data_IF_743329959630
#
_entry.id   IF_743329959630
#
_cell.length_a   1.000
_cell.length_b   1.000
_cell.length_c   1.000
_cell.angle_alpha   90.00
_cell.angle_beta   90.00
_cell.angle_gamma   90.00
#
_symmetry.space_group_name_H-M   'P 1'
#
loop_
_entity.id
_entity.type
_entity.pdbx_description
1 polymer ?
#
# COMPACT_ATOMS: atom_id res chain seq x y z
N UNK A 1 81.30 -76.00 5.88
CA UNK A 1 80.01 -76.69 6.09
C UNK A 1 79.45 -75.51 5.31
N UNK A 2 78.85 -75.65 4.37
CA UNK A 2 78.59 -74.10 3.45
C UNK A 2 77.30 -73.84 4.13
N UNK A 3 76.99 -72.68 3.97
CA UNK A 3 76.27 -71.69 4.68
C UNK A 3 76.02 -71.13 3.50
N UNK A 4 74.06 -70.74 3.18
CA UNK A 4 73.70 -70.28 1.67
C UNK A 4 73.26 -69.10 2.50
N UNK A 5 73.54 -67.79 1.43
CA UNK A 5 73.45 -66.47 1.75
C UNK A 5 71.92 -66.24 0.91
N UNK A 6 71.02 -65.84 1.21
CA UNK A 6 69.69 -65.52 1.00
C UNK A 6 69.49 -64.11 0.71
N UNK A 7 69.54 -63.80 -0.35
CA UNK A 7 69.40 -62.28 -0.47
C UNK A 7 67.70 -61.55 -1.14
N UNK A 8 67.91 -60.52 -0.02
CA UNK A 8 66.21 -60.14 -0.42
C UNK A 8 66.34 -59.11 -1.32
N UNK A 9 65.25 -59.11 -2.39
CA UNK A 9 65.09 -57.44 -3.02
C UNK A 9 63.78 -57.24 -2.72
N UNK A 10 64.00 -56.06 -2.16
CA UNK A 10 63.12 -55.38 -2.19
C UNK A 10 62.40 -54.66 -3.28
N UNK A 11 61.61 -54.63 -3.74
CA UNK A 11 60.62 -53.70 -4.55
C UNK A 11 60.14 -52.90 -4.23
N UNK A 12 60.82 -51.27 -4.65
CA UNK A 12 60.16 -50.31 -4.31
C UNK A 12 58.45 -49.97 -5.38
N UNK A 13 57.96 -50.20 -5.30
CA UNK A 13 56.48 -49.82 -6.00
C UNK A 13 55.87 -48.01 -5.23
N UNK A 14 56.80 -47.28 -6.28
CA UNK A 14 56.69 -45.73 -6.55
C UNK A 14 54.84 -45.43 -6.46
N UNK A 15 54.07 -45.62 -6.09
CA UNK A 15 52.78 -44.68 -5.86
C UNK A 15 52.96 -43.45 -6.68
N UNK A 16 52.65 -43.63 -7.50
CA UNK A 16 52.28 -41.74 -8.32
C UNK A 16 50.84 -41.31 -7.84
N UNK A 17 50.45 -40.65 -6.48
CA UNK A 17 48.88 -40.52 -6.47
C UNK A 17 48.92 -39.10 -7.37
N UNK A 18 48.20 -39.65 -8.57
CA UNK A 18 47.43 -38.48 -9.60
C UNK A 18 46.44 -37.72 -8.38
N UNK A 19 47.05 -36.29 -7.88
CA UNK A 19 45.65 -35.82 -7.05
C UNK A 19 44.63 -34.97 -8.24
N UNK A 20 43.85 -35.48 -8.66
CA UNK A 20 42.90 -34.73 -9.23
C UNK A 20 42.63 -33.37 -8.51
N UNK A 21 43.26 -32.26 -8.54
CA UNK A 21 42.25 -31.05 -8.07
C UNK A 21 41.24 -30.99 -8.73
N UNK A 22 40.17 -31.12 -8.02
CA UNK A 22 38.45 -31.03 -8.51
C UNK A 22 38.79 -29.42 -8.63
N UNK A 23 38.83 -28.71 -9.76
CA UNK A 23 39.11 -27.47 -9.86
C UNK A 23 37.25 -27.11 -9.27
N UNK A 24 37.21 -26.17 -9.20
CA UNK A 24 35.66 -25.80 -8.61
C UNK A 24 35.63 -24.89 -9.49
N UNK A 25 34.36 -25.38 -10.28
CA UNK A 25 33.82 -24.26 -11.76
C UNK A 25 33.77 -23.22 -11.14
N UNK A 26 34.53 -22.10 -11.86
CA UNK A 26 34.67 -20.55 -11.77
C UNK A 26 32.76 -20.41 -11.59
N UNK A 27 32.40 -19.09 -11.34
CA UNK A 27 31.03 -18.88 -11.34
C UNK A 27 31.48 -18.10 -12.38
N UNK A 28 30.18 -17.44 -13.61
CA UNK A 28 30.39 -16.89 -14.83
C UNK A 28 30.44 -15.59 -13.70
N UNK A 29 31.13 -14.37 -14.39
CA UNK A 29 31.29 -12.66 -14.01
C UNK A 29 29.77 -12.72 -14.81
N UNK A 30 29.88 -11.27 -14.56
CA UNK A 30 28.66 -10.26 -15.03
C UNK A 30 28.80 -10.21 -16.71
N UNK A 31 30.32 -10.16 -16.74
CA UNK A 31 30.62 -9.58 -18.33
C UNK A 31 30.49 -10.78 -19.25
N UNK A 32 31.16 -11.90 -18.41
CA UNK A 32 30.66 -13.10 -19.34
C UNK A 32 29.37 -12.85 -19.83
N UNK A 33 28.28 -12.81 -19.00
CA UNK A 33 26.57 -12.63 -19.04
C UNK A 33 26.35 -11.74 -20.17
N UNK A 34 26.90 -10.71 -19.77
CA UNK A 34 26.37 -9.50 -20.66
C UNK A 34 27.52 -9.53 -22.15
N UNK A 35 28.02 -10.02 -22.24
CA UNK A 35 28.42 -10.22 -23.62
C UNK A 35 27.21 -11.17 -24.77
N UNK A 36 26.64 -11.46 -24.16
CA UNK A 36 25.61 -11.85 -24.88
C UNK A 36 24.07 -11.50 -24.48
N UNK A 37 23.79 -10.97 -23.55
CA UNK A 37 22.51 -10.34 -22.41
C UNK A 37 22.58 -8.78 -22.78
N UNK A 38 23.59 -8.31 -22.54
CA UNK A 38 24.04 -6.57 -23.20
C UNK A 38 23.57 -6.39 -24.43
N UNK A 39 23.30 -7.35 -25.74
CA UNK A 39 22.69 -7.05 -27.05
C UNK A 39 20.99 -7.25 -26.97
N UNK A 40 20.83 -5.96 -27.33
CA UNK A 40 19.49 -5.56 -27.19
C UNK A 40 18.65 -6.37 -28.27
N UNK A 41 19.11 -6.65 -29.17
CA UNK A 41 18.76 -7.96 -30.16
C UNK A 41 18.37 -8.87 -29.84
N UNK A 42 18.79 -9.49 -28.81
CA UNK A 42 18.51 -10.56 -28.04
C UNK A 42 17.08 -11.26 -27.80
N UNK A 43 16.51 -11.93 -28.10
CA UNK A 43 15.51 -12.66 -27.96
C UNK A 43 15.41 -13.78 -27.90
N UNK A 44 14.28 -14.62 -27.35
CA UNK A 44 13.73 -16.11 -27.87
C UNK A 44 12.01 -15.90 -28.26
N UNK A 45 12.14 -17.12 -28.56
CA UNK A 45 10.42 -17.44 -28.91
C UNK A 45 9.91 -17.94 -27.83
N UNK A 46 8.55 -17.55 -27.17
CA UNK A 46 7.87 -17.80 -26.16
C UNK A 46 6.67 -18.43 -26.63
N UNK A 47 5.99 -19.16 -27.08
CA UNK A 47 4.36 -19.63 -26.71
C UNK A 47 4.12 -18.73 -28.63
N UNK A 48 5.22 -18.49 -29.50
CA UNK A 48 5.05 -17.62 -30.83
C UNK A 48 5.11 -16.24 -31.15
N UNK A 49 6.02 -15.84 -29.57
CA UNK A 49 5.92 -14.06 -29.36
C UNK A 49 7.50 -13.83 -28.99
N UNK A 50 8.60 -13.19 -29.70
CA UNK A 50 9.57 -12.86 -29.25
C UNK A 50 9.91 -12.19 -27.57
N UNK A 51 10.34 -12.93 -26.92
CA UNK A 51 10.70 -12.38 -25.78
C UNK A 51 12.19 -11.48 -25.68
N UNK A 52 12.46 -10.21 -24.98
CA UNK A 52 13.63 -9.54 -25.43
C UNK A 52 14.48 -10.39 -24.18
N UNK A 53 15.28 -11.13 -24.52
CA UNK A 53 16.40 -11.12 -23.15
C UNK A 53 17.64 -10.38 -22.38
N UNK A 54 17.57 -9.09 -23.27
CA UNK A 54 18.43 -8.06 -23.02
C UNK A 54 17.99 -7.58 -21.36
N UNK A 55 19.41 -7.30 -20.78
CA UNK A 55 19.74 -6.43 -19.83
C UNK A 55 20.69 -5.57 -20.24
N UNK A 56 20.10 -4.29 -19.90
CA UNK A 56 20.59 -3.07 -20.21
C UNK A 56 22.18 -2.77 -19.03
N UNK A 57 23.52 -2.93 -19.23
CA UNK A 57 24.78 -3.33 -18.19
C UNK A 57 24.67 -1.84 -17.81
N UNK A 58 24.18 -0.74 -18.01
CA UNK A 58 24.17 0.67 -17.79
C UNK A 58 22.94 0.93 -16.58
N UNK A 59 21.57 0.45 -16.35
CA UNK A 59 20.73 0.08 -15.60
C UNK A 59 21.09 -0.94 -14.45
N UNK A 60 21.32 -1.96 -14.71
CA UNK A 60 22.16 -2.82 -13.99
C UNK A 60 22.83 -2.35 -12.96
N UNK A 61 24.29 -1.74 -13.46
CA UNK A 61 24.81 -1.05 -13.15
C UNK A 61 24.42 -0.12 -12.09
N UNK A 62 23.52 0.60 -12.34
CA UNK A 62 22.92 1.71 -11.90
C UNK A 62 21.56 1.16 -10.45
N UNK A 63 21.43 0.54 -10.48
CA UNK A 63 20.23 -0.92 -9.77
C UNK A 63 20.93 -0.69 -8.31
N UNK A 64 20.01 -0.72 -7.53
CA UNK A 64 20.66 -0.78 -5.90
C UNK A 64 21.33 -2.59 -5.56
N UNK A 65 21.00 -3.31 -6.56
CA UNK A 65 21.65 -4.81 -6.82
C UNK A 65 23.36 -4.47 -7.49
N UNK A 66 22.85 -3.98 -9.15
CA UNK A 66 24.09 -4.53 -9.78
C UNK A 66 25.76 -3.84 -8.98
N UNK A 67 25.91 -3.25 -8.28
CA UNK A 67 26.70 -2.45 -7.29
C UNK A 67 27.23 -3.82 -6.18
N UNK A 68 26.63 -5.01 -5.77
CA UNK A 68 26.75 -6.14 -4.66
C UNK A 68 26.60 -7.24 -5.47
N UNK A 69 25.69 -7.62 -6.24
CA UNK A 69 25.04 -9.14 -6.67
C UNK A 69 25.93 -9.09 -8.52
N UNK A 70 26.40 -10.31 -8.58
CA UNK A 70 26.46 -10.93 -9.72
C UNK A 70 24.73 -11.66 -10.07
N UNK A 71 24.97 -11.89 -11.73
CA UNK A 71 23.77 -12.24 -12.14
C UNK A 71 23.93 -13.44 -11.59
N UNK A 72 24.56 -14.44 -10.84
CA UNK A 72 24.51 -15.76 -10.62
C UNK A 72 24.13 -16.21 -9.30
N UNK A 73 23.95 -14.91 -9.10
CA UNK A 73 23.84 -14.38 -7.17
C UNK A 73 22.16 -14.86 -7.15
N UNK A 74 21.04 -13.86 -8.11
CA UNK A 74 20.16 -14.59 -8.26
C UNK A 74 19.56 -15.26 -9.47
N UNK A 75 20.34 -15.53 -10.54
CA UNK A 75 20.48 -16.75 -11.35
C UNK A 75 21.05 -17.91 -10.97
N UNK A 76 21.06 -18.62 -9.78
CA UNK A 76 22.03 -19.53 -9.42
C UNK A 76 21.57 -21.24 -9.07
N UNK A 77 21.13 -20.99 -10.43
CA UNK A 77 20.98 -22.59 -11.29
C UNK A 77 21.97 -22.35 -12.61
N UNK A 78 22.22 -21.05 -13.18
CA UNK A 78 23.03 -21.16 -14.13
C UNK A 78 24.72 -21.32 -13.70
N UNK A 79 25.18 -22.16 -14.01
CA UNK A 79 26.70 -22.33 -13.75
C UNK A 79 27.42 -22.75 -14.65
N UNK A 80 27.25 -21.73 -16.14
CA UNK A 80 27.77 -21.36 -17.28
C UNK A 80 27.40 -20.35 -17.85
N UNK A 81 28.26 -19.46 -18.49
CA UNK A 81 27.93 -18.43 -18.93
C UNK A 81 27.34 -19.06 -19.92
N UNK A 82 27.75 -20.23 -20.99
CA UNK A 82 26.98 -20.96 -22.74
C UNK A 82 25.82 -21.70 -21.59
N UNK A 83 24.50 -21.10 -21.76
CA UNK A 83 23.85 -22.40 -21.12
C UNK A 83 22.36 -21.89 -22.28
N UNK A 84 21.82 -23.29 -22.42
CA UNK A 84 20.65 -23.36 -23.16
C UNK A 84 19.38 -23.86 -22.59
N UNK A 85 19.04 -23.69 -21.18
CA UNK A 85 18.26 -23.64 -20.30
C UNK A 85 18.12 -22.24 -20.12
N UNK A 86 16.09 -21.98 -20.34
CA UNK A 86 15.86 -20.94 -19.43
C UNK A 86 16.50 -21.31 -17.92
N UNK A 87 16.61 -19.75 -17.38
CA UNK A 87 16.70 -19.75 -15.77
C UNK A 87 15.61 -20.43 -14.95
N UNK A 88 15.34 -20.88 -13.66
CA UNK A 88 14.63 -20.86 -13.09
C UNK A 88 13.73 -19.14 -12.33
N UNK A 89 12.75 -19.12 -12.08
CA UNK A 89 11.67 -17.98 -11.99
C UNK A 89 12.40 -17.60 -10.63
N UNK A 90 13.22 -16.42 -10.51
CA UNK A 90 14.11 -15.66 -9.40
C UNK A 90 13.34 -15.80 -8.35
N UNK A 91 13.38 -15.97 -6.79
CA UNK A 91 12.45 -15.80 -5.90
C UNK A 91 13.32 -14.88 -5.02
N UNK A 92 12.66 -13.89 -4.67
CA UNK A 92 13.04 -12.09 -3.87
C UNK A 92 13.52 -12.95 -2.55
N UNK A 93 12.74 -14.24 -2.28
CA UNK A 93 12.30 -14.22 -0.78
C UNK A 93 14.20 -14.79 -0.23
N UNK A 94 14.82 -15.62 -1.27
CA UNK A 94 15.63 -15.75 -0.98
C UNK A 94 17.22 -14.74 0.30
N UNK A 95 16.84 -13.32 -0.26
CA UNK A 95 17.35 -12.39 0.57
C UNK A 95 16.21 -11.55 1.33
N UNK A 96 14.95 -11.37 0.84
CA UNK A 96 14.29 -10.91 1.38
C UNK A 96 12.88 -11.50 1.86
N UNK A 97 12.99 -12.68 2.55
CA UNK A 97 12.50 -13.19 3.52
C UNK A 97 11.34 -12.93 4.75
N UNK A 98 11.85 -11.47 5.00
CA UNK A 98 11.08 -10.87 6.12
C UNK A 98 9.72 -9.92 5.09
N UNK A 99 10.10 -9.27 4.48
CA UNK A 99 9.31 -9.01 3.33
C UNK A 99 8.11 -9.71 2.54
N UNK A 100 8.87 -11.25 2.04
CA UNK A 100 8.20 -12.37 1.48
C UNK A 100 6.63 -12.36 2.58
N UNK A 101 7.35 -12.86 3.85
CA UNK A 101 6.42 -13.02 4.78
C UNK A 101 5.56 -12.26 4.95
N UNK A 102 5.41 -10.98 5.15
CA UNK A 102 4.46 -9.69 5.24
C UNK A 102 3.68 -9.81 3.99
N UNK A 103 4.32 -9.76 2.71
CA UNK A 103 3.32 -9.30 1.71
C UNK A 103 2.50 -11.14 1.69
N UNK A 104 2.90 -12.28 1.78
CA UNK A 104 2.20 -13.46 1.75
C UNK A 104 0.51 -12.96 2.83
N UNK A 105 0.73 -12.24 3.36
CA UNK A 105 -0.37 -12.07 3.95
C UNK A 105 -1.20 -10.78 3.39
N UNK A 106 -0.56 -10.76 2.30
CA UNK A 106 -1.50 -9.76 1.63
C UNK A 106 -2.46 -9.87 0.99
N UNK A 107 -3.82 -9.16 0.36
CA UNK A 107 -4.72 -9.65 -0.46
C UNK A 107 -3.95 -9.70 -2.27
N UNK A 108 -2.98 -9.17 -2.52
CA UNK A 108 -2.49 -9.70 -3.69
C UNK A 108 -1.85 -10.79 -3.43
N UNK A 109 -0.74 -11.21 -2.55
CA UNK A 109 -0.43 -12.96 -2.21
C UNK A 109 -1.52 -13.65 -2.23
N UNK A 110 -2.50 -13.74 -1.11
CA UNK A 110 -3.76 -14.29 -1.32
C UNK A 110 -4.64 -14.75 -2.94
N UNK A 111 -4.58 -13.80 -3.42
CA UNK A 111 -5.04 -13.52 -4.79
C UNK A 111 -4.57 -14.36 -5.46
N UNK A 112 -3.34 -14.23 -5.66
CA UNK A 112 -2.24 -14.86 -6.62
C UNK A 112 -2.71 -16.57 -6.26
N UNK A 113 -2.32 -16.71 -4.49
CA UNK A 113 -2.57 -18.07 -4.19
C UNK A 113 -3.95 -19.00 -4.59
N UNK A 114 -4.80 -18.04 -4.73
CA UNK A 114 -6.53 -18.52 -5.34
C UNK A 114 -6.07 -18.79 -6.88
N UNK A 115 -5.28 -18.24 -7.81
CA UNK A 115 -4.61 -18.94 -8.88
C UNK A 115 -5.19 -17.25 -9.71
N UNK A 116 -5.31 -16.03 -9.13
CA UNK A 116 -5.67 -14.95 -9.73
C UNK A 116 -4.30 -14.51 -10.50
N UNK A 117 -4.00 -14.51 -11.40
CA UNK A 117 -2.23 -14.34 -12.37
C UNK A 117 -2.32 -12.92 -12.52
N UNK A 118 -3.30 -12.27 -12.24
CA UNK A 118 -3.11 -10.44 -12.40
C UNK A 118 -3.34 -9.77 -11.53
N UNK A 119 -3.15 -10.78 -10.08
CA UNK A 119 -2.99 -9.22 -9.10
C UNK A 119 -1.68 -9.67 -9.12
N UNK A 120 -0.93 -8.21 -7.99
CA UNK A 120 0.16 -8.00 -8.23
C UNK A 120 0.95 -8.40 -7.36
N UNK A 121 2.41 -8.90 -7.95
CA UNK A 121 3.40 -9.48 -7.38
C UNK A 121 4.85 -8.29 -7.14
N UNK A 122 5.56 -9.01 -6.47
CA UNK A 122 7.13 -8.11 -6.31
C UNK A 122 7.33 -6.61 -6.96
N UNK A 123 7.75 -7.72 -8.22
CA UNK A 123 8.12 -7.10 -9.65
C UNK A 123 7.16 -5.73 -9.98
N UNK A 124 5.74 -6.28 -9.94
CA UNK A 124 4.81 -5.10 -10.74
C UNK A 124 4.66 -3.90 -9.79
N UNK A 125 4.61 -3.91 -9.05
CA UNK A 125 5.37 -2.54 -7.85
C UNK A 125 7.29 -1.54 -8.01
N UNK A 126 7.59 -2.30 -8.11
CA UNK A 126 9.15 -2.32 -7.78
C UNK A 126 9.61 -2.27 -9.55
N UNK A 127 9.26 -2.68 -10.39
CA UNK A 127 9.39 -2.54 -11.71
C UNK A 127 10.76 -3.89 -11.77
N UNK A 128 11.41 -3.70 -13.15
CA UNK A 128 12.50 -5.12 -13.45
C UNK A 128 13.34 -5.45 -12.48
N UNK A 129 13.70 -6.25 -11.71
CA UNK A 129 14.60 -6.59 -10.86
C UNK A 129 16.39 -6.20 -11.42
N UNK A 130 16.32 -5.97 -12.82
CA UNK A 130 17.74 -5.53 -13.31
C UNK A 130 17.79 -4.02 -13.14
N UNK A 131 16.39 -3.27 -13.08
CA UNK A 131 17.08 -1.57 -12.86
C UNK A 131 16.11 -1.23 -11.54
N UNK A 132 16.35 -2.17 -10.74
CA UNK A 132 15.25 -1.47 -9.31
C UNK A 132 16.49 -0.31 -8.84
N UNK A 133 15.37 1.07 -8.19
CA UNK A 133 15.68 1.96 -7.70
C UNK A 133 15.38 2.19 -6.18
N UNK A 134 16.11 2.42 -5.78
CA UNK A 134 15.96 3.15 -3.88
C UNK A 134 14.82 3.97 -4.46
N UNK A 135 13.71 3.42 -3.12
CA UNK A 135 12.37 4.48 -3.01
C UNK A 135 12.67 5.92 -2.83
N UNK A 136 14.08 6.21 -2.57
CA UNK A 136 14.32 7.90 -2.81
C UNK A 136 14.55 8.05 -3.73
N UNK A 137 14.79 7.29 -5.03
CA UNK A 137 15.12 7.97 -6.36
C UNK A 137 13.62 8.44 -7.45
N UNK A 138 13.54 9.86 -7.53
CA UNK A 138 12.63 10.03 -7.86
C UNK A 138 11.97 9.72 -9.04
N UNK A 139 12.65 8.68 -9.78
CA UNK A 139 12.33 7.45 -10.98
C UNK A 139 11.77 6.50 -10.87
N UNK A 140 11.83 5.85 -9.45
CA UNK A 140 11.83 4.76 -8.84
C UNK A 140 10.36 4.49 -8.97
N UNK A 141 9.75 3.47 -9.19
CA UNK A 141 8.27 3.12 -9.06
C UNK A 141 7.48 2.86 -7.67
N UNK A 142 8.34 2.73 -6.59
CA UNK A 142 8.07 2.84 -5.14
C UNK A 142 8.22 4.43 -4.50
N UNK A 143 8.66 5.09 -5.37
CA UNK A 143 8.76 6.68 -4.62
C UNK A 143 7.53 7.35 -4.16
N UNK A 144 7.56 7.93 -3.38
CA UNK A 144 6.25 8.31 -2.27
C UNK A 144 5.16 8.79 -3.84
N UNK A 145 5.81 10.18 -4.05
CA UNK A 145 5.31 10.72 -5.87
C UNK A 145 4.83 9.73 -6.61
N UNK A 146 5.20 8.54 -6.97
CA UNK A 146 5.02 8.16 -8.19
C UNK A 146 4.09 6.83 -7.54
N UNK A 147 3.83 6.61 -6.40
CA UNK A 147 3.18 5.30 -5.67
C UNK A 147 1.52 5.43 -6.57
N UNK A 148 0.24 6.70 -6.79
CA UNK A 148 -0.61 6.07 -6.99
C UNK A 148 -0.72 6.26 -8.73
N UNK A 149 0.56 6.52 -9.46
CA UNK A 149 0.92 5.48 -10.76
C UNK A 149 0.85 4.08 -10.92
N UNK A 150 2.09 4.12 -10.17
CA UNK A 150 2.16 2.54 -9.65
C UNK A 150 1.21 1.88 -9.21
N UNK A 151 -0.30 2.33 -8.47
CA UNK A 151 -1.08 1.28 -7.91
C UNK A 151 -2.15 1.54 -9.00
N UNK A 152 -2.26 2.80 -9.35
CA UNK A 152 -3.14 3.10 -10.56
C UNK A 152 -3.20 2.11 -11.74
N UNK A 153 -1.91 1.91 -12.43
CA UNK A 153 -1.40 0.69 -13.34
C UNK A 153 -2.32 -0.04 -13.71
N UNK A 154 -2.61 -0.80 -12.26
CA UNK A 154 -3.71 -1.85 -12.61
C UNK A 154 -5.30 -1.21 -11.56
N UNK A 155 -5.03 -0.46 -10.72
CA UNK A 155 -6.42 -0.20 -9.97
C UNK A 155 -7.57 0.93 -10.82
N UNK A 156 -6.56 1.43 -11.83
CA UNK A 156 -7.09 1.79 -12.68
C UNK A 156 -7.82 1.81 -13.94
N UNK A 157 -7.50 0.33 -14.25
CA UNK A 157 -8.08 -0.62 -15.27
C UNK A 157 -9.19 -1.34 -15.14
N UNK A 158 -10.19 -1.03 -15.71
CA UNK A 158 -11.59 -1.64 -15.81
C UNK A 158 -11.60 -3.29 -15.52
N UNK A 159 -10.80 -3.51 -16.68
CA UNK A 159 -10.72 -5.20 -16.31
C UNK A 159 -9.99 -5.58 -15.88
N UNK A 160 -8.94 -5.19 -15.32
CA UNK A 160 -8.27 -5.88 -13.83
C UNK A 160 -8.93 -5.76 -13.35
N UNK A 161 -9.57 -4.37 -12.60
CA UNK A 161 -10.60 -4.58 -11.11
C UNK A 161 -11.56 -5.42 -11.53
N UNK A 162 -12.62 -5.81 -12.23
CA UNK A 162 -13.24 -6.23 -12.67
C UNK A 162 -13.28 -7.89 -12.17
N UNK A 163 -11.87 -8.82 -12.61
CA UNK A 163 -11.54 -9.91 -12.62
C UNK A 163 -11.12 -10.48 -11.77
N UNK A 164 -10.94 -9.39 -10.54
CA UNK A 164 -11.08 -9.52 -8.85
C UNK A 164 -12.30 -9.15 -8.30
N UNK A 165 -12.98 -8.19 -8.88
CA UNK A 165 -15.01 -8.31 -8.17
C UNK A 165 -14.74 -6.82 -7.77
N UNK A 166 -14.00 -5.87 -8.04
CA UNK A 166 -13.74 -4.81 -7.83
C UNK A 166 -13.85 -3.56 -8.81
N UNK A 167 -13.85 -2.14 -8.55
CA UNK A 167 -14.68 -1.37 -10.17
C UNK A 167 -12.90 -0.43 -9.11
N UNK A 168 -13.15 0.45 -10.37
CA UNK A 168 -11.74 1.81 -10.34
C UNK A 168 -12.15 3.15 -9.40
N UNK A 169 -13.37 3.16 -9.19
CA UNK A 169 -13.84 3.90 -8.42
C UNK A 169 -12.75 4.52 -7.34
N UNK A 170 -12.44 3.59 -6.45
CA UNK A 170 -11.82 4.72 -5.06
C UNK A 170 -10.49 5.38 -6.27
N UNK A 171 -9.58 4.74 -6.83
CA UNK A 171 -9.09 5.22 -7.76
C UNK A 171 -9.14 6.58 -8.21
N UNK A 172 -10.38 6.75 -9.13
CA UNK A 172 -10.54 7.55 -9.77
C UNK A 172 -11.19 8.69 -8.67
N UNK A 173 -11.83 8.27 -7.38
CA UNK A 173 -12.16 9.39 -6.42
C UNK A 173 -11.31 9.88 -6.07
N UNK A 174 -9.87 9.29 -5.49
CA UNK A 174 -8.50 9.71 -5.24
C UNK A 174 -7.91 10.78 -6.05
N UNK A 175 -7.92 10.24 -7.02
CA UNK A 175 -7.15 11.31 -8.38
C UNK A 175 -7.70 13.16 -7.96
N UNK A 176 -9.19 12.60 -7.62
CA UNK A 176 -9.83 14.15 -7.67
C UNK A 176 -9.64 14.64 -6.08
N UNK A 177 -9.51 13.96 -4.94
CA UNK A 177 -9.46 14.22 -3.75
C UNK A 177 -8.25 15.71 -3.35
N UNK A 178 -8.31 15.73 -1.98
CA UNK A 178 -7.18 16.77 -1.85
C UNK A 178 -5.98 16.21 -1.68
N UNK A 179 -5.76 14.75 -1.56
CA UNK A 179 -4.81 14.38 -1.38
C UNK A 179 -4.00 14.05 -2.92
N UNK A 180 -5.01 13.28 -3.71
CA UNK A 180 -4.32 13.09 -4.78
C UNK A 180 -4.15 14.41 -6.12
N UNK A 181 -4.61 15.42 -5.38
CA UNK A 181 -4.42 16.74 -5.73
C UNK A 181 -3.37 17.62 -5.66
N UNK A 182 -3.11 17.42 -4.12
CA UNK A 182 -1.89 17.68 -3.91
C UNK A 182 -0.61 17.16 -4.04
N UNK A 183 -0.59 15.76 -4.45
CA UNK A 183 0.06 14.88 -4.85
C UNK A 183 1.05 15.33 -6.40
N UNK A 184 -0.21 15.28 -7.31
CA UNK A 184 0.25 16.28 -8.68
C UNK A 184 0.76 17.59 -8.33
N UNK A 185 0.36 18.47 -7.80
CA UNK A 185 0.77 19.81 -7.45
C UNK A 185 2.34 19.91 -6.75
N UNK A 186 2.85 18.96 -6.75
CA UNK A 186 4.46 18.67 -6.16
C UNK A 186 4.36 18.88 -4.65
N UNK A 187 3.05 18.16 -3.48
CA UNK A 187 3.26 18.77 -1.96
C UNK A 187 3.16 17.12 -2.01
N UNK A 188 4.22 16.48 -1.28
CA UNK A 188 5.37 15.40 -0.90
C UNK A 188 4.50 14.65 0.20
N UNK A 189 4.39 15.74 0.97
CA UNK A 189 3.25 15.11 2.31
C UNK A 189 2.06 14.77 1.92
N UNK A 190 1.54 15.35 0.91
CA UNK A 190 0.64 14.71 0.95
C UNK A 190 0.26 13.03 0.59
N UNK A 191 -1.18 12.33 1.16
CA UNK A 191 -1.44 10.92 1.57
C UNK A 191 -1.18 10.25 -0.27
N UNK A 192 -0.46 9.06 -0.20
CA UNK A 192 -0.86 8.49 -1.38
C UNK A 192 -1.16 7.21 -0.69
N UNK A 193 -1.51 5.95 -1.53
CA UNK A 193 -2.29 4.80 -1.45
C UNK A 193 -1.77 4.15 -0.23
N UNK A 194 -0.43 4.11 -0.26
CA UNK A 194 0.32 2.82 0.70
C UNK A 194 0.33 3.73 2.35
N UNK A 195 -0.17 5.03 2.93
CA UNK A 195 0.04 5.82 3.84
C UNK A 195 -1.45 5.41 4.45
N UNK A 196 -2.17 4.70 3.76
CA UNK A 196 -3.67 4.82 4.09
C UNK A 196 -3.55 3.09 4.27
N UNK A 197 -3.27 2.11 3.47
CA UNK A 197 -3.22 0.64 3.04
C UNK A 197 -2.50 -0.06 3.70
N UNK A 198 -1.12 0.41 4.11
CA UNK A 198 0.37 -0.04 4.12
C UNK A 198 0.88 -0.24 2.51
N UNK A 199 2.00 -1.04 2.63
CA UNK A 199 2.83 -1.19 1.64
C UNK A 199 2.72 -2.74 1.93
N UNK A 200 3.32 -4.01 1.76
CA UNK A 200 3.51 -4.93 1.58
C UNK A 200 2.38 -6.32 2.08
N UNK A 201 2.24 -5.48 3.38
CA UNK A 201 0.98 -6.30 3.87
C UNK A 201 -0.53 -5.38 4.05
N UNK A 202 -1.34 -5.49 2.46
CA UNK A 202 -2.40 -4.76 2.45
C UNK A 202 -3.10 -5.58 3.00
N UNK A 203 -4.53 -5.49 3.19
CA UNK A 203 -5.00 -5.77 4.08
C UNK A 203 -6.99 -5.47 3.92
N UNK A 204 -7.63 -6.73 4.13
CA UNK A 204 -9.05 -6.31 3.69
C UNK A 204 -9.15 -4.73 5.05
N UNK A 205 -10.01 -4.04 4.41
CA UNK A 205 -10.53 -3.16 5.39
C UNK A 205 -11.81 -4.19 7.18
N UNK A 206 -11.90 -5.27 6.48
CA UNK A 206 -12.46 -6.29 7.85
C UNK A 206 -10.89 -6.92 8.52
N UNK A 207 -10.60 -6.69 7.99
CA UNK A 207 -8.88 -7.40 8.91
C UNK A 207 -8.61 -6.33 10.22
N UNK A 208 -8.71 -7.06 11.21
CA UNK A 208 -8.52 -5.98 12.66
C UNK A 208 -7.02 -5.54 12.60
N UNK A 209 -6.02 -5.92 11.85
CA UNK A 209 -4.97 -5.60 11.77
C UNK A 209 -5.02 -4.07 10.70
N UNK A 210 -5.50 -4.08 9.68
CA UNK A 210 -5.64 -3.47 8.31
C UNK A 210 -5.05 -1.99 9.01
N UNK A 211 -4.79 -0.94 8.93
CA UNK A 211 -4.99 0.21 9.24
C UNK A 211 -6.08 1.06 8.72
N UNK A 212 -6.98 0.98 7.46
CA UNK A 212 -7.94 0.83 7.42
C UNK A 212 -9.41 0.01 7.65
N UNK A 213 -8.95 -0.89 8.65
CA UNK A 213 -10.06 -1.26 9.78
C UNK A 213 -10.94 -0.19 10.23
N UNK A 214 -11.90 0.20 10.84
CA UNK A 214 -13.28 1.17 10.93
C UNK A 214 -12.48 1.53 12.52
N UNK A 215 -11.45 0.66 13.33
CA UNK A 215 -11.71 1.35 14.88
C UNK A 215 -9.59 1.72 14.55
N UNK A 216 -8.85 1.23 13.14
CA UNK A 216 -7.62 1.82 13.08
C UNK A 216 -7.80 3.33 12.42
N UNK A 217 -9.04 3.48 11.79
CA UNK A 217 -8.80 5.21 11.10
C UNK A 217 -9.07 6.34 11.55
N UNK A 218 -8.95 6.48 12.95
CA UNK A 218 -8.70 7.40 13.76
C UNK A 218 -7.25 7.52 13.88
N UNK A 219 -6.77 6.28 14.28
CA UNK A 219 -5.13 6.84 14.04
C UNK A 219 -4.44 6.29 13.08
N UNK A 220 -4.64 6.16 11.78
CA UNK A 220 -4.42 5.97 10.24
C UNK A 220 -4.30 7.70 9.84
N UNK A 221 -5.60 8.19 10.22
CA UNK A 221 -5.55 9.73 9.81
C UNK A 221 -4.72 10.58 10.42
N UNK A 222 -4.49 9.94 11.97
CA UNK A 222 -4.00 10.83 12.91
C UNK A 222 -2.63 11.21 12.73
N UNK A 223 -1.66 9.92 11.91
CA UNK A 223 0.08 9.99 11.68
C UNK A 223 -0.06 11.73 11.14
N UNK A 224 -0.84 12.01 10.16
CA UNK A 224 -0.71 13.71 9.64
C UNK A 224 -1.74 14.49 10.43
N UNK A 225 -2.62 14.13 10.32
CA UNK A 225 -3.76 14.89 11.27
C UNK A 225 -3.96 15.10 12.60
N UNK A 226 -2.99 15.06 13.52
CA UNK A 226 -2.66 14.69 14.90
C UNK A 226 -3.29 15.50 16.02
N UNK A 227 -3.48 16.70 15.42
CA UNK A 227 -4.36 17.70 16.38
C UNK A 227 -5.72 17.35 16.49
N UNK A 228 -6.43 17.23 14.81
CA UNK A 228 -7.56 16.64 14.44
C UNK A 228 -8.11 15.72 15.37
N UNK A 229 -7.31 14.45 14.99
CA UNK A 229 -7.35 13.04 15.87
C UNK A 229 -7.35 12.87 17.50
N UNK A 230 -6.51 13.88 17.80
CA UNK A 230 -6.97 14.02 19.14
C UNK A 230 -7.92 14.77 19.83
N UNK A 231 -8.45 16.15 19.01
CA UNK A 231 -10.22 16.63 19.28
C UNK A 231 -11.06 15.78 18.69
N UNK A 232 -10.80 14.57 17.86
CA UNK A 232 -12.12 13.51 17.51
C UNK A 232 -12.02 12.55 18.74
N UNK A 233 -10.85 12.32 19.34
CA UNK A 233 -10.86 11.14 20.63
C UNK A 233 -11.40 11.28 21.58
N UNK A 234 -11.94 12.67 22.32
CA UNK A 234 -12.39 13.26 23.22
C UNK A 234 -13.55 13.53 23.00
N UNK A 235 -14.19 13.86 21.86
CA UNK A 235 -15.95 13.68 21.35
C UNK A 235 -16.71 12.54 21.88
N UNK A 236 -17.91 12.68 21.85
CA UNK A 236 -18.47 11.70 22.09
C UNK A 236 -18.47 10.90 21.09
N UNK A 237 -18.33 10.82 19.83
CA UNK A 237 -18.07 9.53 18.99
C UNK A 237 -16.96 8.90 19.24
N UNK A 238 -15.84 9.68 19.54
CA UNK A 238 -14.22 9.33 19.52
C UNK A 238 -14.15 8.39 20.78
N UNK A 239 -15.22 8.84 21.65
CA UNK A 239 -15.26 7.64 22.76
C UNK A 239 -16.19 7.11 22.50
N UNK A 240 -17.30 6.79 21.80
CA UNK A 240 -17.67 5.50 21.45
C UNK A 240 -17.03 4.86 20.47
N UNK A 241 -16.57 5.01 19.67
CA UNK A 241 -15.21 4.19 19.36
C UNK A 241 -14.55 3.36 19.24
N UNK A 242 -13.78 4.71 21.12
CA UNK A 242 -12.83 3.39 22.00
C UNK A 242 -13.72 2.03 22.82
N UNK A 243 -15.11 2.55 22.84
CA UNK A 243 -15.58 1.46 23.47
C UNK A 243 -15.66 0.46 22.73
N UNK A 244 -16.11 0.74 21.46
CA UNK A 244 -15.94 -0.49 20.08
C UNK A 244 -17.70 -0.48 20.16
N UNK A 245 -18.10 0.66 19.75
CA UNK A 245 -19.35 1.11 19.22
C UNK A 245 -18.95 1.14 17.79
N UNK A 246 -19.55 -0.01 17.24
CA UNK A 246 -19.35 -0.13 15.45
C UNK A 246 -19.95 0.68 14.37
N UNK A 247 -21.58 1.43 15.10
CA UNK A 247 -22.30 2.04 14.61
C UNK A 247 -21.86 3.88 15.00
N UNK A 248 -21.09 3.91 15.19
CA UNK A 248 -20.50 5.34 15.30
C UNK A 248 -19.66 5.87 14.33
N UNK A 249 -19.52 6.93 14.38
CA UNK A 249 -18.40 7.42 12.99
C UNK A 249 -17.15 7.67 13.10
N UNK A 250 -16.59 7.43 12.33
CA UNK A 250 -15.09 7.80 12.11
C UNK A 250 -14.59 8.72 11.30
N UNK A 251 -13.51 8.64 10.93
CA UNK A 251 -12.88 9.93 9.86
C UNK A 251 -13.85 10.22 8.62
N UNK A 252 -13.95 8.77 8.11
CA UNK A 252 -14.10 8.33 6.47
C UNK A 252 -15.67 8.55 6.46
N UNK A 253 -16.57 8.02 7.48
CA UNK A 253 -17.81 8.39 7.54
C UNK A 253 -18.61 9.91 7.19
N UNK A 254 -17.86 11.20 7.83
CA UNK A 254 -18.04 12.37 7.42
C UNK A 254 -17.24 13.23 6.53
N UNK A 255 -15.81 12.66 6.25
CA UNK A 255 -15.18 13.06 5.34
C UNK A 255 -14.53 12.56 3.61
N UNK A 256 -15.78 11.32 3.50
CA UNK A 256 -15.29 10.23 2.37
C UNK A 256 -14.20 8.96 2.87
N UNK A 257 -14.35 8.12 1.29
CA UNK A 257 -12.72 7.27 1.31
C UNK A 257 -12.07 7.94 0.93
N UNK A 258 -12.14 7.76 -0.31
CA UNK A 258 -10.83 8.21 -1.19
C UNK A 258 -11.11 9.34 -1.95
N UNK A 259 -12.49 10.18 -2.07
CA UNK A 259 -12.65 11.37 -2.85
C UNK A 259 -12.57 12.29 -1.68
N UNK A 260 -12.10 13.11 -0.81
CA UNK A 260 -11.97 13.70 0.49
C UNK A 260 -11.56 15.13 -0.20
N UNK A 261 -12.69 15.77 0.36
CA UNK A 261 -12.48 17.19 -0.56
C UNK A 261 -12.87 18.05 0.57
N UNK A 262 -12.04 18.98 0.39
CA UNK A 262 -11.87 20.44 1.17
C UNK A 262 -13.09 20.60 1.58
N UNK A 263 -13.23 21.25 2.89
CA UNK A 263 -14.68 21.76 3.13
C UNK A 263 -14.96 23.17 2.15
N UNK A 264 -14.17 23.51 1.28
CA UNK A 264 -14.63 24.50 0.30
C UNK A 264 -14.85 24.23 -0.55
N UNK A 265 -14.97 22.47 -0.75
CA UNK A 265 -15.40 22.56 -2.15
C UNK A 265 -16.90 22.23 -1.83
N UNK A 266 -17.66 23.04 -3.02
CA UNK A 266 -19.40 22.76 -2.51
C UNK A 266 -20.23 21.52 -2.79
N UNK A 267 -18.68 20.28 -3.38
CA UNK A 267 -19.22 18.84 -3.48
C UNK A 267 -18.78 18.30 -2.39
N UNK A 268 -18.13 18.82 -1.19
CA UNK A 268 -17.82 17.84 -0.07
C UNK A 268 -19.02 18.15 0.83
N UNK A 269 -18.80 16.65 1.54
CA UNK A 269 -19.89 15.94 2.19
C UNK A 269 -19.66 16.90 3.24
N UNK A 270 -18.76 17.71 3.72
CA UNK A 270 -18.43 18.52 5.12
C UNK A 270 -18.23 19.71 4.53
N UNK A 271 -18.98 20.79 3.62
CA UNK A 271 -19.14 21.70 3.43
C UNK A 271 -20.59 22.65 3.67
N UNK A 272 -20.14 23.47 3.76
CA UNK A 272 -21.19 24.41 5.32
C UNK A 272 -22.62 24.20 4.40
N UNK A 273 -22.97 24.06 3.35
CA UNK A 273 -24.08 23.37 2.69
C UNK A 273 -24.63 22.14 2.64
N UNK A 274 -23.97 21.30 2.42
CA UNK A 274 -23.82 19.96 3.05
C UNK A 274 -24.02 19.03 4.27
N UNK A 275 -23.40 19.89 5.25
CA UNK A 275 -22.96 18.99 6.11
C UNK A 275 -23.73 18.66 6.97
N UNK A 276 -24.92 19.28 7.30
CA UNK A 276 -26.17 18.99 7.94
C UNK A 276 -26.94 17.71 7.16
N UNK A 277 -27.30 17.76 6.29
CA UNK A 277 -28.30 16.76 5.23
C UNK A 277 -27.23 15.69 4.48
N UNK A 278 -25.98 16.12 4.41
CA UNK A 278 -24.90 14.54 3.54
C UNK A 278 -24.28 14.01 4.82
N UNK A 279 -24.13 14.71 6.03
CA UNK A 279 -23.32 14.18 6.46
C UNK A 279 -23.78 14.06 8.33
N UNK A 280 -24.35 14.58 9.15
CA UNK A 280 -25.11 14.60 10.19
C UNK A 280 -26.61 13.59 10.24
N UNK A 281 -27.24 14.24 9.71
CA UNK A 281 -28.53 13.82 9.39
C UNK A 281 -28.87 12.27 9.12
N UNK A 282 -27.84 11.52 8.15
CA UNK A 282 -28.02 10.00 7.79
C UNK A 282 -27.75 9.49 8.68
N UNK A 283 -27.38 9.58 10.14
CA UNK A 283 -27.13 9.11 10.92
C UNK A 283 -28.24 9.28 12.25
N UNK A 284 -28.50 10.83 12.41
CA UNK A 284 -29.01 11.44 13.45
C UNK A 284 -30.23 11.57 13.34
N UNK A 285 -31.40 11.61 12.04
CA UNK A 285 -32.48 11.16 11.92
C UNK A 285 -32.89 9.62 11.54
N UNK A 286 -32.16 8.55 12.28
CA UNK A 286 -32.28 7.15 12.41
C UNK A 286 -33.06 7.08 13.33
N UNK A 287 -34.39 6.09 13.34
CA UNK A 287 -35.22 5.95 14.58
C UNK A 287 -34.31 5.02 15.60
N UNK A 288 -33.67 4.12 14.46
CA UNK A 288 -32.68 2.85 15.41
C UNK A 288 -31.39 3.60 16.03
N UNK A 289 -30.80 4.19 15.54
CA UNK A 289 -29.53 4.79 16.25
C UNK A 289 -30.24 5.41 17.38
N UNK A 290 -31.27 6.35 17.15
CA UNK A 290 -31.68 7.01 18.55
C UNK A 290 -32.57 6.61 19.28
N UNK A 291 -32.77 5.51 19.04
CA UNK A 291 -33.38 4.40 20.32
C UNK A 291 -32.54 3.61 20.99
N UNK A 292 -30.79 3.40 19.97
CA UNK A 292 -29.87 2.69 20.75
C UNK A 292 -28.64 3.62 21.33
N UNK A 293 -28.73 4.92 21.21
CA UNK A 293 -27.87 5.85 21.53
C UNK A 293 -28.99 6.93 22.34
N UNK A 294 -29.63 7.16 22.68
CA UNK A 294 -30.65 7.71 23.30
C UNK A 294 -30.61 9.03 23.09
N UNK A 295 -31.02 9.37 22.10
CA UNK A 295 -30.44 10.85 21.16
C UNK A 295 -32.22 11.03 20.42
N UNK A 296 -32.27 12.16 20.22
CA UNK A 296 -33.98 13.10 19.50
C UNK A 296 -33.28 13.00 18.11
N UNK A 297 -34.08 11.69 17.16
CA UNK A 297 -33.80 12.04 15.58
C UNK A 297 -34.94 13.20 15.02
N UNK A 298 -35.49 13.59 15.81
CA UNK A 298 -36.85 14.97 15.20
C UNK A 298 -35.67 16.31 15.09
N UNK A 299 -34.65 16.33 15.88
CA UNK A 299 -33.59 17.52 16.16
C UNK A 299 -33.16 17.60 14.67
N UNK A 300 -32.47 16.60 14.30
CA UNK A 300 -32.05 16.57 12.72
C UNK A 300 -33.14 17.18 11.21
N UNK A 301 -34.64 16.82 11.78
CA UNK A 301 -35.71 16.85 10.62
C UNK A 301 -35.90 18.20 11.11
N UNK A 302 -36.22 18.68 12.19
CA UNK A 302 -36.81 20.47 12.81
C UNK A 302 -35.76 21.13 12.39
N UNK A 303 -34.29 21.11 12.87
CA UNK A 303 -33.40 21.85 11.91
C UNK A 303 -33.17 21.69 10.34
N UNK A 304 -33.54 20.75 9.50
CA UNK A 304 -33.66 20.67 8.38
C UNK A 304 -34.75 21.63 7.62
N UNK A 305 -36.36 22.03 8.14
CA UNK A 305 -36.93 22.18 8.18
C UNK A 305 -37.34 23.94 9.05
N UNK A 306 -36.02 24.19 9.64
CA UNK A 306 -36.09 26.02 9.70
C UNK A 306 -35.23 26.76 9.05
N UNK A 307 -35.41 27.97 9.30
CA UNK A 307 -34.61 29.44 8.29
C UNK A 307 -33.04 28.56 8.23
N UNK A 308 -32.56 28.02 9.05
CA UNK A 308 -30.96 27.80 8.69
C UNK A 308 -31.00 26.75 7.80
N UNK A 309 -32.11 25.92 8.03
CA UNK A 309 -31.98 24.31 7.15
C UNK A 309 -31.99 24.83 5.42
N UNK A 310 -33.07 25.77 5.76
CA UNK A 310 -33.45 26.31 4.33
C UNK A 310 -33.07 26.73 3.37
N UNK A 311 -32.04 27.83 4.45
CA UNK A 311 -31.16 28.70 3.44
C UNK A 311 -29.80 28.18 3.25
N UNK A 312 -29.54 26.72 4.15
CA UNK A 312 -28.09 26.10 4.11
C UNK A 312 -28.52 25.02 2.11
N UNK A 313 -29.27 24.70 2.49
CA UNK A 313 -30.01 24.13 1.36
C UNK A 313 -30.38 25.32 0.07
N UNK A 314 -30.71 26.08 0.24
CA UNK A 314 -30.46 27.19 -1.24
C UNK A 314 -29.40 27.83 -1.70
N UNK A 315 -28.01 27.01 -0.71
CA UNK A 315 -26.65 27.45 -1.04
C UNK A 315 -26.19 28.55 0.02
N UNK A 316 -26.68 28.83 0.75
CA UNK A 316 -26.07 30.22 1.54
C UNK A 316 -24.80 29.41 2.46
N UNK A 317 -23.96 29.77 2.01
CA UNK A 317 -22.82 29.29 3.27
C UNK A 317 -22.39 30.14 4.18
N UNK A 318 -23.07 31.14 4.60
CA UNK A 318 -22.98 31.64 5.67
C UNK A 318 -23.77 31.50 7.17
N UNK A 319 -24.75 30.77 7.06
CA UNK A 319 -25.93 30.52 7.66
C UNK A 319 -25.65 29.23 9.06
N UNK A 320 -26.21 29.71 9.74
CA UNK A 320 -25.80 28.36 11.10
C UNK A 320 -26.22 27.25 10.46
N UNK A 321 -25.19 25.93 10.48
CA UNK A 321 -25.21 24.77 10.51
C UNK A 321 -24.83 23.98 11.62
N UNK A 322 -25.20 22.37 12.16
CA UNK A 322 -24.70 21.47 12.83
C UNK A 322 -23.36 22.02 13.56
N UNK A 323 -22.63 22.02 12.91
CA UNK A 323 -21.01 22.44 13.07
C UNK A 323 -20.96 23.97 13.96
N UNK A 324 -22.06 24.93 13.64
CA UNK A 324 -21.93 26.44 14.04
C UNK A 324 -21.87 26.12 16.03
N UNK A 325 -23.21 25.11 16.04
CA UNK A 325 -23.38 25.18 17.30
C UNK A 325 -22.56 23.99 18.41
N UNK A 326 -22.76 23.05 17.49
CA UNK A 326 -21.95 21.33 18.30
C UNK A 326 -20.23 21.46 18.02
N UNK A 327 -20.04 22.12 17.24
CA UNK A 327 -18.47 22.45 16.80
C UNK A 327 -18.08 21.11 15.44
N UNK A 328 -17.13 20.78 15.29
CA UNK A 328 -16.63 19.86 14.52
C UNK A 328 -15.63 18.60 15.08
N UNK A 329 -15.17 18.71 15.61
CA UNK A 329 -14.04 17.34 15.69
C UNK A 329 -14.03 16.71 17.18
N UNK A 330 -14.73 18.13 17.92
CA UNK A 330 -14.41 17.48 19.41
C UNK A 330 -16.20 18.28 19.64
N UNK A 331 -16.57 17.28 19.68
CA UNK A 331 -18.80 17.54 19.64
C UNK A 331 -19.04 16.61 20.94
N UNK A 332 -19.28 17.83 21.81
CA UNK A 332 -19.65 17.05 23.15
C UNK A 332 -21.23 16.87 23.57
N UNK A 333 -21.41 15.83 24.40
CA UNK A 333 -22.77 15.83 25.08
C UNK A 333 -23.41 17.19 25.33
N UNK A 334 -24.52 17.56 25.36
CA UNK A 334 -25.56 18.68 25.65
C UNK A 334 -25.25 19.04 27.30
N UNK A 335 -24.71 18.05 28.25
CA UNK A 335 -25.12 17.42 29.32
C UNK A 335 -23.17 17.71 29.96
N UNK A 336 -22.34 17.82 28.95
CA UNK A 336 -21.06 18.30 29.09
C UNK A 336 -20.90 19.80 29.33
N UNK A 337 -20.42 20.30 30.67
CA UNK A 337 -20.22 21.66 30.70
C UNK A 337 -19.37 22.73 30.04
N UNK A 338 -18.69 21.66 29.27
CA UNK A 338 -17.69 22.04 27.98
C UNK A 338 -18.27 22.26 27.23
N UNK A 339 -19.13 21.60 26.51
CA UNK A 339 -20.02 21.34 25.33
C UNK A 339 -20.70 22.91 25.34
N UNK A 340 -20.32 23.68 24.00
CA UNK A 340 -21.42 24.87 23.06
C UNK A 340 -22.66 25.23 22.78
N UNK A 341 -23.06 23.77 23.21
CA UNK A 341 -24.78 23.36 23.20
C UNK A 341 -25.38 23.28 24.58
N UNK A 342 -24.47 23.58 26.07
CA UNK A 342 -24.88 22.98 27.24
C UNK A 342 -25.92 24.31 27.51
N UNK A 343 -26.89 24.41 28.27
CA UNK A 343 -27.79 25.18 29.21
C UNK A 343 -26.81 26.22 29.12
N UNK A 344 -25.90 26.51 29.96
CA UNK A 344 -25.14 27.47 30.56
C UNK A 344 -24.16 28.36 29.35
N UNK A 345 -23.86 27.60 28.33
CA UNK A 345 -23.70 28.21 27.28
C UNK A 345 -24.17 29.10 25.72
N UNK A 346 -25.30 28.63 25.87
CA UNK A 346 -26.07 29.34 24.75
C UNK A 346 -26.66 30.63 25.27
N UNK A 347 -26.16 31.43 26.23
CA UNK A 347 -26.69 32.56 26.59
C UNK A 347 -25.79 33.83 26.75
N UNK A 348 -24.28 33.12 25.62
CA UNK A 348 -23.31 34.43 25.99
C UNK A 348 -22.82 34.75 24.46
#
# INVERSE_FOLDING_TARGET
MRGAAIGIFAAFSVFVALTLSARAARKPSNDECLACHGDSTLSKEVNGKPVSLYVSPEKFTASIHGGMFSCVDCHSDIKSSMHEATPAKVKCSQCHAEEQAVYDRSLHAKAIAAGNTGAAACVDCHGSPHELLPASDPKSKVNHANIPATCGACHGLKFVMQSGGLTTQPFVAYQVSVHGRGIAAGIMRSAVCTDCHGTHEILSAMDSKSPIFKFNVPGTCGKCHEPVQRQFATSIHGQAIARGDWQAPVCTDCHGIHGIKSKGDPNSAVSAQNLAQATCARCHESVRLSQEFGFDPGKARTYLASYHGLASRLGSPVVANCASCHGVHNILPSSDPHSTVNQANLVH
#
